data_IF_174743947975
#
_entry.id   IF_174743947975
#
_cell.length_a   1.000
_cell.length_b   1.000
_cell.length_c   1.000
_cell.angle_alpha   90.00
_cell.angle_beta   90.00
_cell.angle_gamma   90.00
#
_symmetry.space_group_name_H-M   'P 1'
#
loop_
_entity.id
_entity.type
_entity.pdbx_description
1 polymer ?
#
# COMPACT_ATOMS: atom_id res chain seq x y z
N UNK A 1 -30.66 -33.23 -1.88
CA UNK A 1 -29.74 -34.39 -1.73
C UNK A 1 -29.24 -35.28 -0.54
N UNK A 2 -28.80 -36.21 -0.44
CA UNK A 2 -28.38 -36.49 0.86
C UNK A 2 -26.80 -35.67 1.26
N UNK A 3 -26.54 -35.30 2.39
CA UNK A 3 -25.27 -34.42 2.72
C UNK A 3 -23.66 -35.51 2.31
N UNK A 4 -23.74 -36.81 2.55
CA UNK A 4 -22.82 -37.79 2.00
C UNK A 4 -22.90 -37.94 0.34
N UNK A 5 -23.61 -37.51 -0.33
CA UNK A 5 -23.69 -37.59 -1.87
C UNK A 5 -22.88 -36.01 -2.52
N UNK A 6 -23.38 -34.97 -1.61
CA UNK A 6 -22.84 -34.09 -1.64
C UNK A 6 -21.31 -33.75 -1.64
N UNK A 7 -20.85 -34.42 -0.18
CA UNK A 7 -19.65 -34.50 0.10
C UNK A 7 -18.67 -35.31 -0.74
N UNK A 8 -18.87 -36.76 -1.57
CA UNK A 8 -19.09 -37.91 -2.40
C UNK A 8 -18.42 -36.80 -3.51
N UNK A 9 -19.38 -36.13 -4.35
CA UNK A 9 -19.22 -35.55 -5.37
C UNK A 9 -18.44 -34.22 -5.29
N UNK A 10 -18.12 -33.59 -4.19
CA UNK A 10 -17.12 -32.63 -3.95
C UNK A 10 -15.73 -32.86 -3.84
N UNK A 11 -15.20 -34.48 -3.49
CA UNK A 11 -14.28 -35.26 -3.36
C UNK A 11 -14.21 -35.43 -4.91
N UNK A 12 -14.58 -35.98 -5.96
CA UNK A 12 -14.51 -36.38 -6.63
C UNK A 12 -14.32 -35.54 -8.03
N UNK A 13 -14.61 -34.20 -7.82
CA UNK A 13 -14.28 -32.82 -8.91
C UNK A 13 -13.66 -31.92 -8.32
N UNK A 14 -12.98 -31.84 -7.48
CA UNK A 14 -11.93 -31.25 -6.57
C UNK A 14 -10.91 -30.92 -8.07
N UNK A 15 -10.42 -31.54 -8.74
CA UNK A 15 -9.56 -31.19 -9.54
C UNK A 15 -9.75 -30.94 -11.01
N UNK A 16 -11.70 -31.06 -11.34
CA UNK A 16 -11.38 -30.78 -12.10
C UNK A 16 -11.65 -29.46 -12.87
N UNK A 17 -11.50 -29.18 -13.89
CA UNK A 17 -11.84 -27.71 -14.81
C UNK A 17 -13.22 -27.30 -14.95
N UNK A 18 -13.34 -26.02 -14.84
CA UNK A 18 -15.36 -25.33 -14.99
C UNK A 18 -15.66 -25.95 -16.31
N UNK A 19 -14.78 -26.23 -17.05
CA UNK A 19 -16.00 -26.83 -18.35
C UNK A 19 -16.21 -28.42 -18.46
N UNK A 20 -15.25 -29.22 -17.25
CA UNK A 20 -15.59 -30.51 -16.88
C UNK A 20 -16.86 -30.58 -15.92
N UNK A 21 -16.55 -29.76 -15.44
CA UNK A 21 -17.73 -29.23 -13.97
C UNK A 21 -19.08 -29.58 -14.46
N UNK A 22 -19.53 -28.44 -15.58
CA UNK A 22 -20.05 -28.15 -16.46
C UNK A 22 -21.30 -29.62 -16.97
N UNK A 23 -19.93 -29.87 -17.71
CA UNK A 23 -20.53 -31.25 -18.36
C UNK A 23 -21.02 -32.22 -17.24
N UNK A 24 -20.79 -32.50 -16.32
CA UNK A 24 -20.58 -33.59 -15.20
C UNK A 24 -22.20 -32.75 -14.21
N UNK A 25 -22.47 -31.78 -14.23
CA UNK A 25 -23.74 -31.26 -13.97
C UNK A 25 -24.65 -31.36 -14.49
N UNK A 26 -24.93 -31.35 -16.00
CA UNK A 26 -25.67 -31.60 -16.49
C UNK A 26 -25.96 -33.33 -16.80
N UNK A 27 -25.26 -34.10 -16.27
CA UNK A 27 -25.44 -35.01 -16.22
C UNK A 27 -25.87 -35.92 -15.30
N UNK A 28 -26.85 -35.26 -14.33
CA UNK A 28 -26.70 -35.48 -12.71
C UNK A 28 -27.70 -34.84 -11.61
N UNK A 29 -28.36 -33.14 -12.68
CA UNK A 29 -29.10 -32.53 -12.12
C UNK A 29 -30.32 -32.66 -13.08
N UNK A 30 -31.73 -33.41 -12.59
CA UNK A 30 -33.10 -33.26 -13.69
C UNK A 30 -33.01 -31.71 -14.32
N UNK A 31 -33.70 -31.51 -15.50
CA UNK A 31 -33.99 -30.36 -16.47
C UNK A 31 -34.44 -29.22 -15.25
N UNK A 32 -35.51 -30.04 -14.55
CA UNK A 32 -36.27 -28.58 -13.92
C UNK A 32 -35.18 -28.49 -12.68
N UNK A 33 -34.31 -29.03 -12.17
CA UNK A 33 -33.43 -28.43 -10.98
C UNK A 33 -32.21 -27.12 -11.44
N UNK A 34 -31.59 -27.81 -12.56
CA UNK A 34 -30.63 -26.80 -13.24
C UNK A 34 -30.49 -25.68 -13.73
N UNK A 35 -32.00 -25.01 -13.72
CA UNK A 35 -33.08 -23.86 -13.87
C UNK A 35 -32.98 -22.79 -12.69
N UNK A 36 -32.71 -23.92 -11.45
CA UNK A 36 -33.16 -23.05 -10.24
C UNK A 36 -31.48 -22.92 -9.78
N UNK A 37 -30.46 -24.04 -9.96
CA UNK A 37 -29.33 -23.90 -9.87
C UNK A 37 -28.44 -22.43 -10.55
N UNK A 38 -28.81 -22.62 -11.98
CA UNK A 38 -28.67 -21.59 -12.90
C UNK A 38 -29.02 -20.08 -12.10
N UNK A 39 -30.14 -20.15 -11.92
CA UNK A 39 -30.54 -18.73 -11.46
C UNK A 39 -30.24 -18.38 -10.01
N UNK A 40 -30.10 -19.86 -9.19
CA UNK A 40 -28.66 -18.84 -8.00
C UNK A 40 -27.87 -18.69 -7.94
N UNK A 41 -26.86 -19.42 -9.20
CA UNK A 41 -25.35 -18.53 -9.14
C UNK A 41 -25.58 -17.26 -9.71
N UNK A 42 -26.78 -16.69 -10.76
CA UNK A 42 -26.67 -15.86 -11.15
C UNK A 42 -26.82 -14.71 -10.08
N UNK A 43 -28.06 -14.74 -9.54
CA UNK A 43 -28.11 -13.90 -8.42
C UNK A 43 -27.03 -13.98 -7.43
N UNK A 44 -25.93 -14.66 -7.07
CA UNK A 44 -24.94 -14.61 -6.49
C UNK A 44 -24.02 -14.16 -6.97
N UNK A 45 -23.49 -14.11 -8.58
CA UNK A 45 -22.37 -13.36 -8.97
C UNK A 45 -23.14 -11.87 -9.15
N UNK A 46 -23.98 -11.54 -9.16
CA UNK A 46 -25.01 -10.27 -9.02
C UNK A 46 -24.63 -9.45 -7.63
N UNK A 47 -24.91 -10.41 -6.41
CA UNK A 47 -24.47 -9.45 -5.50
C UNK A 47 -23.18 -10.07 -4.92
N UNK A 48 -22.22 -10.73 -5.66
CA UNK A 48 -20.89 -10.16 -5.60
C UNK A 48 -20.17 -9.05 -6.48
N UNK A 49 -21.09 -9.15 -7.50
CA UNK A 49 -20.41 -7.75 -8.35
C UNK A 49 -20.88 -6.41 -7.48
N UNK A 50 -22.12 -6.26 -6.90
CA UNK A 50 -22.72 -5.03 -6.28
C UNK A 50 -21.60 -4.72 -4.89
N UNK A 51 -21.48 -6.12 -4.40
CA UNK A 51 -20.43 -5.93 -3.01
C UNK A 51 -19.15 -5.37 -3.07
N UNK A 52 -18.33 -5.54 -4.39
CA UNK A 52 -17.20 -5.32 -5.55
C UNK A 52 -17.33 -3.44 -6.09
N UNK A 53 -18.55 -3.16 -6.19
CA UNK A 53 -19.13 -1.93 -6.77
C UNK A 53 -19.04 -1.14 -5.58
N UNK A 54 -19.75 -1.50 -4.58
CA UNK A 54 -20.17 -0.23 -3.20
C UNK A 54 -18.62 -0.24 -2.30
N UNK A 55 -17.99 -1.74 -2.26
CA UNK A 55 -16.47 -1.47 -1.73
C UNK A 55 -15.54 -0.55 -2.87
N UNK A 56 -16.28 -0.77 -3.65
CA UNK A 56 -14.83 0.38 -4.93
C UNK A 56 -15.39 1.92 -4.29
N UNK A 57 -16.37 2.18 -4.10
CA UNK A 57 -16.68 3.16 -4.04
C UNK A 57 -16.64 3.96 -2.74
N UNK A 58 -16.66 2.64 -1.71
CA UNK A 58 -16.37 3.46 -0.01
C UNK A 58 -15.14 3.48 0.10
N UNK A 59 -14.12 3.21 -0.77
CA UNK A 59 -12.40 3.15 -1.09
C UNK A 59 -12.60 4.80 -1.53
N UNK A 60 -12.96 5.19 -2.89
CA UNK A 60 -13.01 6.31 -3.06
C UNK A 60 -13.17 7.53 -2.11
N UNK A 61 -14.23 7.31 -1.65
CA UNK A 61 -14.78 8.08 -0.97
C UNK A 61 -13.75 8.11 0.00
N UNK A 62 -13.13 7.34 0.92
CA UNK A 62 -12.37 7.43 2.12
C UNK A 62 -11.22 8.23 1.27
N UNK A 63 -10.47 7.84 0.26
CA UNK A 63 -8.93 8.67 -0.41
C UNK A 63 -9.11 10.12 -0.51
N UNK A 64 -10.18 10.41 -0.98
CA UNK A 64 -11.12 11.89 -1.24
C UNK A 64 -10.70 12.51 -0.01
N UNK A 65 -11.21 12.02 0.93
CA UNK A 65 -11.17 12.59 2.27
C UNK A 65 -9.47 12.52 3.03
N UNK A 66 -9.00 11.58 2.60
CA UNK A 66 -7.43 11.54 3.98
C UNK A 66 -6.62 13.30 2.48
N UNK A 67 -6.83 13.32 1.41
CA UNK A 67 -6.44 13.84 0.69
C UNK A 67 -6.62 15.48 1.11
N UNK A 68 -8.16 15.22 1.11
CA UNK A 68 -8.46 16.45 1.91
C UNK A 68 -7.84 17.20 3.24
N UNK A 69 -7.40 16.54 4.32
CA UNK A 69 -7.23 16.27 5.19
C UNK A 69 -5.49 16.45 5.23
N UNK A 70 -5.17 16.08 4.24
CA UNK A 70 -3.08 16.36 4.13
C UNK A 70 -3.21 17.81 3.16
N UNK A 71 -4.07 18.09 2.51
CA UNK A 71 -4.48 19.77 1.77
C UNK A 71 -4.26 20.36 2.81
N UNK A 72 -5.09 20.51 3.92
CA UNK A 72 -5.83 21.33 5.17
C UNK A 72 -4.58 21.72 5.80
N UNK A 73 -3.93 20.41 6.39
CA UNK A 73 -2.49 20.39 7.50
C UNK A 73 -1.40 20.47 6.56
N UNK A 74 -1.05 20.43 5.29
CA UNK A 74 0.42 20.24 4.74
C UNK A 74 0.35 21.86 3.74
N UNK A 75 -0.72 21.82 3.11
CA UNK A 75 -0.91 22.70 2.06
C UNK A 75 -0.66 22.05 0.38
N UNK A 76 -0.56 20.70 0.43
CA UNK A 76 -0.27 19.73 -0.29
C UNK A 76 -1.58 18.51 -0.89
N UNK A 77 -1.94 19.15 -2.49
CA UNK A 77 -2.62 18.42 -2.80
C UNK A 77 -2.35 16.95 -3.71
N UNK A 78 -2.91 16.12 -3.73
CA UNK A 78 -2.59 14.85 -4.33
C UNK A 78 -1.88 14.84 -5.79
N UNK A 79 -2.69 16.09 -6.32
CA UNK A 79 -1.82 16.17 -8.14
C UNK A 79 -0.34 17.48 -7.70
N UNK A 80 -0.25 17.94 -6.86
CA UNK A 80 1.22 18.92 -7.01
C UNK A 80 1.74 17.66 -6.36
N UNK A 81 1.61 17.00 -5.26
CA UNK A 81 2.88 15.56 -4.82
C UNK A 81 3.18 14.63 -6.25
N UNK A 82 2.21 14.47 -7.12
CA UNK A 82 2.22 13.47 -7.69
C UNK A 82 2.68 14.31 -9.02
N UNK A 83 3.37 15.11 -9.05
CA UNK A 83 4.09 16.31 -10.14
C UNK A 83 5.87 15.98 -9.30
N UNK A 84 5.62 16.26 -8.37
CA UNK A 84 6.86 15.91 -8.01
C UNK A 84 7.77 15.02 -8.22
N UNK A 85 7.09 13.85 -7.84
CA UNK A 85 7.58 12.43 -7.95
C UNK A 85 7.19 11.90 -9.08
N UNK A 86 7.18 12.72 -10.33
CA UNK A 86 7.15 12.12 -11.73
C UNK A 86 8.29 11.58 -12.68
N UNK A 87 9.19 11.74 -11.52
CA UNK A 87 10.77 10.03 -11.88
C UNK A 87 10.33 9.14 -11.78
N UNK A 88 9.16 8.91 -11.03
CA UNK A 88 8.93 7.39 -10.77
C UNK A 88 8.09 7.30 -11.57
N UNK A 89 8.92 6.21 -12.85
CA UNK A 89 8.10 5.71 -13.65
C UNK A 89 7.29 4.46 -13.83
N UNK A 90 7.78 3.68 -12.33
CA UNK A 90 6.63 2.41 -12.24
C UNK A 90 5.43 2.69 -11.75
N UNK A 91 4.67 2.44 -12.63
CA UNK A 91 2.71 2.98 -12.03
C UNK A 91 2.42 1.66 -10.41
N UNK A 92 3.26 0.75 -10.27
CA UNK A 92 3.12 0.16 -9.38
C UNK A 92 3.37 0.23 -8.00
N UNK A 93 5.02 0.68 -8.08
CA UNK A 93 5.59 1.74 -7.13
C UNK A 93 4.68 3.01 -6.63
N UNK A 94 4.75 3.54 -7.63
CA UNK A 94 3.58 4.85 -7.44
C UNK A 94 2.88 4.67 -6.81
N UNK A 95 1.72 3.97 -7.12
CA UNK A 95 0.67 3.43 -6.53
C UNK A 95 0.92 3.26 -5.03
N UNK A 96 2.04 2.34 -4.59
CA UNK A 96 2.24 1.47 -3.26
C UNK A 96 2.81 2.79 -2.81
N UNK A 97 3.74 4.11 -2.92
CA UNK A 97 3.55 5.47 -2.58
C UNK A 97 2.32 6.30 -1.78
N UNK A 98 1.73 6.54 -2.70
CA UNK A 98 0.46 6.90 -2.34
C UNK A 98 -0.55 6.03 -1.58
N UNK A 99 -0.07 4.73 -1.33
CA UNK A 99 -1.45 4.28 -0.46
C UNK A 99 -0.36 4.07 0.86
N UNK A 100 0.91 4.11 0.79
CA UNK A 100 1.79 4.10 2.33
C UNK A 100 1.97 5.91 2.81
N UNK A 101 1.75 6.35 1.73
CA UNK A 101 1.83 7.56 2.24
C UNK A 101 0.39 8.37 3.16
N UNK A 102 -1.04 7.57 2.51
CA UNK A 102 -1.95 7.97 2.72
C UNK A 102 -2.15 7.41 4.25
N UNK A 103 -1.81 6.31 4.25
CA UNK A 103 -1.76 5.41 5.37
C UNK A 103 -0.65 5.46 6.88
N UNK A 104 0.10 6.52 6.63
CA UNK A 104 1.11 6.82 7.16
C UNK A 104 0.50 8.28 7.90
N UNK A 105 -0.53 9.16 7.28
CA UNK A 105 -0.90 10.04 7.41
C UNK A 105 -1.66 9.82 8.59
N UNK A 106 -3.03 9.14 8.29
CA UNK A 106 -3.66 8.09 9.43
C UNK A 106 -3.74 7.76 10.46
N UNK A 107 -2.33 6.75 10.18
CA UNK A 107 -1.91 6.55 11.50
C UNK A 107 -1.27 7.71 12.56
N UNK A 108 -0.66 8.19 11.73
CA UNK A 108 -0.27 9.94 13.09
C UNK A 108 -1.52 10.37 13.46
N UNK A 109 -2.09 10.98 12.69
CA UNK A 109 -3.43 11.33 13.00
C UNK A 109 -4.47 10.51 14.53
N UNK A 110 -4.09 9.22 14.24
CA UNK A 110 -4.55 8.45 15.05
C UNK A 110 -4.15 8.04 15.89
N UNK A 111 -2.70 8.55 16.51
CA UNK A 111 -2.19 8.31 17.46
C UNK A 111 -0.80 7.06 17.44
N UNK A 112 -1.16 6.60 15.74
CA UNK A 112 0.05 5.13 16.00
C UNK A 112 1.17 5.49 15.58
N UNK A 113 1.77 6.27 16.27
CA UNK A 113 2.93 7.09 15.87
C UNK A 113 4.82 5.87 15.67
N UNK A 114 4.54 4.90 16.18
CA UNK A 114 5.57 3.85 16.16
C UNK A 114 5.28 3.58 14.30
N UNK A 115 4.20 2.91 13.68
CA UNK A 115 3.77 2.56 12.67
C UNK A 115 4.48 3.57 12.02
N UNK A 116 3.52 4.90 12.09
CA UNK A 116 3.22 5.81 11.53
C UNK A 116 5.22 6.03 10.69
N UNK A 117 5.94 5.91 11.88
CA UNK A 117 7.17 6.50 11.57
C UNK A 117 7.75 5.08 10.63
N UNK A 118 7.53 4.15 10.70
CA UNK A 118 8.51 3.68 9.54
C UNK A 118 7.76 3.48 9.06
N UNK A 119 6.42 3.87 8.27
CA UNK A 119 6.01 3.38 6.91
C UNK A 119 5.90 4.61 6.10
N UNK A 120 6.24 6.35 6.99
CA UNK A 120 7.12 7.43 6.54
C UNK A 120 8.32 6.79 6.13
N UNK A 121 8.97 6.58 6.78
CA UNK A 121 10.92 6.40 7.01
C UNK A 121 11.07 5.34 5.64
N UNK A 122 9.92 4.30 5.20
CA UNK A 122 10.24 3.60 3.97
C UNK A 122 9.72 4.11 2.94
N UNK A 123 9.02 4.73 2.91
CA UNK A 123 8.39 6.14 1.48
C UNK A 123 9.13 6.91 0.70
N UNK A 124 10.16 7.60 2.28
CA UNK A 124 11.38 8.42 1.82
C UNK A 124 12.53 7.35 1.09
N UNK A 125 12.61 6.40 1.94
CA UNK A 125 13.73 4.92 1.33
C UNK A 125 13.75 4.75 -0.50
N UNK A 126 12.63 4.29 -0.04
CA UNK A 126 12.03 4.58 -1.82
C UNK A 126 11.75 5.47 -2.67
N UNK A 127 11.91 7.01 -2.11
CA UNK A 127 12.01 8.05 -2.76
C UNK A 127 13.20 8.50 -3.34
N UNK A 128 14.56 8.17 -2.13
CA UNK A 128 15.77 8.37 -2.18
C UNK A 128 16.87 7.28 -3.63
N UNK A 129 15.87 5.68 -3.49
CA UNK A 129 16.61 4.73 -4.58
C UNK A 129 15.66 5.09 -5.77
N UNK A 130 14.58 5.55 -6.03
CA UNK A 130 14.09 5.89 -7.18
C UNK A 130 14.39 6.80 -8.09
N UNK A 131 15.11 7.92 -7.04
CA UNK A 131 15.83 9.45 -7.62
C UNK A 131 17.03 9.17 -7.95
N UNK A 132 17.82 8.18 -7.25
CA UNK A 132 19.13 7.54 -7.69
C UNK A 132 19.52 6.57 -8.97
N UNK A 133 18.24 6.08 -9.24
CA UNK A 133 17.78 5.54 -10.41
C UNK A 133 17.76 6.33 -11.74
N UNK A 134 16.94 7.32 -11.52
CA UNK A 134 16.31 8.61 -12.50
C UNK A 134 17.79 9.27 -12.58
N UNK A 135 18.82 9.30 -11.87
CA UNK A 135 20.15 10.32 -11.65
C UNK A 135 20.98 9.32 -12.49
N UNK A 136 20.99 7.84 -12.31
CA UNK A 136 21.82 7.20 -12.73
C UNK A 136 23.21 7.05 -11.26
N UNK A 137 22.79 7.45 -10.73
CA UNK A 137 23.47 7.19 -9.42
C UNK A 137 24.04 5.50 -8.82
N UNK A 138 24.59 4.79 -8.90
CA UNK A 138 25.02 3.43 -7.93
C UNK A 138 25.48 3.82 -6.58
N UNK A 139 24.37 3.24 -5.40
CA UNK A 139 24.62 3.56 -4.02
C UNK A 139 25.55 2.19 -3.82
N UNK A 140 26.63 2.71 -2.87
CA UNK A 140 27.51 1.43 -2.53
C UNK A 140 26.59 0.19 -1.84
N UNK A 141 25.73 0.36 -1.20
CA UNK A 141 24.98 -0.95 -0.74
C UNK A 141 23.38 -0.51 -1.05
N UNK A 142 22.09 -1.55 -1.32
CA UNK A 142 21.01 -1.34 -1.05
C UNK A 142 20.48 -1.27 0.24
N UNK A 143 20.65 -0.57 0.62
CA UNK A 143 20.24 0.33 1.91
C UNK A 143 19.55 2.27 2.24
N UNK A 144 18.12 2.03 3.40
CA UNK A 144 18.41 3.87 3.77
C UNK A 144 19.97 4.06 3.75
N UNK A 145 20.70 3.93 3.82
CA UNK A 145 22.12 4.79 4.85
C UNK A 145 22.73 5.04 3.76
N UNK A 146 22.77 3.66 2.62
CA UNK A 146 23.63 4.08 1.39
C UNK A 146 23.04 5.01 0.38
N UNK A 147 22.14 4.97 0.53
CA UNK A 147 20.60 6.03 -0.62
C UNK A 147 21.20 7.31 -0.41
N UNK A 148 21.21 7.36 0.82
CA UNK A 148 21.25 8.92 1.81
C UNK A 148 22.34 9.33 1.37
N UNK A 149 23.69 8.99 1.51
CA UNK A 149 25.29 8.38 1.25
C UNK A 149 25.23 9.55 -0.27
N UNK A 150 24.85 8.12 -0.84
CA UNK A 150 24.83 8.42 -1.91
C UNK A 150 24.41 9.90 -3.01
N UNK A 151 23.36 10.27 -2.34
CA UNK A 151 22.67 11.33 -2.66
C UNK A 151 23.77 12.51 -2.00
N UNK A 152 24.08 12.66 -1.21
CA UNK A 152 25.08 13.58 -0.86
C UNK A 152 25.83 13.62 -1.38
N UNK A 153 27.29 12.57 -1.74
CA UNK A 153 28.06 12.60 -2.43
C UNK A 153 27.95 12.81 -3.52
N UNK A 154 27.12 13.05 -4.16
CA UNK A 154 26.93 13.48 -5.67
C UNK A 154 25.91 14.71 -5.93
N UNK A 155 25.85 15.52 -4.61
CA UNK A 155 25.53 16.58 -4.22
C UNK A 155 23.77 16.65 -5.20
N UNK A 156 23.30 15.64 -4.86
CA UNK A 156 21.70 15.47 -5.83
C UNK A 156 20.67 15.73 -4.65
N UNK A 157 21.03 15.99 -3.77
CA UNK A 157 19.71 16.45 -2.35
C UNK A 157 20.96 17.26 -1.59
N UNK A 158 20.00 18.65 -1.54
CA UNK A 158 20.15 19.67 -0.56
C UNK A 158 20.90 19.08 0.94
N UNK A 159 21.40 19.70 1.67
CA UNK A 159 22.15 19.16 2.86
C UNK A 159 20.86 19.29 3.79
N UNK A 160 20.30 20.58 3.87
CA UNK A 160 19.02 19.83 4.63
C UNK A 160 17.93 19.13 4.53
N UNK A 161 18.15 18.43 3.21
CA UNK A 161 17.08 17.19 2.93
C UNK A 161 17.88 15.97 3.50
N UNK A 162 19.30 15.92 3.19
CA UNK A 162 20.05 14.78 3.81
C UNK A 162 19.64 14.57 5.42
N UNK A 163 19.94 15.86 5.95
CA UNK A 163 19.68 15.98 7.17
C UNK A 163 18.83 15.31 7.94
N UNK A 164 17.64 16.04 7.20
CA UNK A 164 16.13 15.33 7.50
C UNK A 164 15.73 14.16 7.18
N UNK A 165 16.35 13.53 6.06
CA UNK A 165 15.86 12.54 5.61
C UNK A 165 16.64 11.12 7.14
N UNK A 166 18.20 11.72 7.14
CA UNK A 166 19.20 10.99 8.02
C UNK A 166 18.41 11.21 9.30
N UNK A 167 16.90 12.02 9.83
CA UNK A 167 16.70 12.15 11.18
C UNK A 167 15.71 11.00 11.04
N UNK A 168 14.59 10.48 9.72
CA UNK A 168 13.71 10.18 9.43
C UNK A 168 14.21 8.73 9.89
N UNK A 169 15.28 8.31 9.17
CA UNK A 169 15.81 7.06 9.25
C UNK A 169 16.54 6.59 10.91
N UNK A 170 16.65 7.33 11.76
CA UNK A 170 17.24 6.66 12.73
C UNK A 170 16.03 6.49 13.90
N UNK A 171 14.81 7.69 13.64
CA UNK A 171 13.61 7.56 14.33
C UNK A 171 12.76 5.93 13.75
N UNK A 172 13.18 5.49 12.31
CA UNK A 172 12.27 4.44 11.84
C UNK A 172 13.29 3.34 12.82
N UNK A 173 14.50 3.28 12.77
CA UNK A 173 15.14 2.57 12.85
C UNK A 173 15.27 2.39 14.61
N UNK A 174 15.06 3.31 15.57
CA UNK A 174 15.10 3.01 16.78
C UNK A 174 13.74 2.20 17.13
N UNK A 175 12.61 2.06 16.14
CA UNK A 175 11.69 1.39 16.77
C UNK A 175 11.25 0.38 15.87
N UNK A 176 11.67 0.13 14.35
CA UNK A 176 12.04 -1.24 14.41
C UNK A 176 12.48 -2.00 15.32
N UNK A 177 11.26 -3.35 14.59
CA UNK A 177 11.40 -3.93 15.71
C UNK A 177 12.52 -4.99 16.18
N UNK A 178 13.62 -5.81 14.82
CA UNK A 178 14.58 -5.74 15.00
C UNK A 178 16.04 -4.83 15.84
N UNK A 179 15.70 -3.56 15.69
CA UNK A 179 16.27 -2.65 16.24
C UNK A 179 16.13 -1.80 17.48
N UNK A 180 15.00 -2.39 17.87
CA UNK A 180 14.43 -1.80 18.95
C UNK A 180 14.85 -2.35 20.22
N UNK A 181 15.88 -1.59 20.82
CA UNK A 181 16.57 -2.19 22.39
C UNK A 181 15.68 -2.05 23.53
N UNK A 182 14.96 -1.09 23.83
CA UNK A 182 14.62 -0.78 24.41
C UNK A 182 12.63 -0.47 24.78
N UNK A 183 11.87 -1.24 25.11
CA UNK A 183 10.01 -0.89 24.96
C UNK A 183 9.77 0.71 25.64
N UNK A 184 10.75 1.05 26.48
CA UNK A 184 11.26 2.21 26.60
C UNK A 184 10.74 3.79 25.65
N UNK A 185 11.54 3.01 24.13
CA UNK A 185 11.48 3.98 22.90
C UNK A 185 10.30 4.50 22.69
N UNK A 186 9.47 5.39 22.83
CA UNK A 186 8.74 6.24 22.77
C UNK A 186 8.98 7.25 21.66
N UNK A 187 8.04 7.52 20.46
CA UNK A 187 7.82 8.31 19.63
C UNK A 187 6.16 9.06 19.92
N UNK A 188 6.67 10.14 20.23
CA UNK A 188 5.37 11.20 20.39
C UNK A 188 4.71 11.58 18.73
N UNK A 189 3.23 11.63 19.23
CA UNK A 189 2.26 12.21 17.97
C UNK A 189 2.75 12.66 16.92
N UNK A 190 3.33 13.82 17.74
CA UNK A 190 4.60 15.54 17.00
C UNK A 190 5.49 14.96 16.08
N UNK A 191 6.43 13.65 16.80
CA UNK A 191 7.76 13.21 16.01
C UNK A 191 6.76 12.22 14.68
N UNK A 192 5.69 11.46 14.93
CA UNK A 192 5.29 10.78 13.87
C UNK A 192 4.49 11.74 12.57
N UNK A 193 4.14 12.82 13.02
CA UNK A 193 3.93 13.85 12.34
C UNK A 193 4.91 14.40 11.02
N UNK A 194 5.67 15.00 12.23
CA UNK A 194 7.00 15.59 11.72
C UNK A 194 7.51 14.43 10.38
N UNK A 195 7.66 13.02 10.67
CA UNK A 195 8.02 12.57 9.99
C UNK A 195 7.39 12.17 8.64
N UNK A 196 5.86 12.22 8.76
CA UNK A 196 5.38 12.41 7.63
C UNK A 196 5.44 13.57 6.68
N UNK A 197 5.24 14.78 7.71
CA UNK A 197 5.68 16.05 6.73
C UNK A 197 7.22 16.41 6.08
N UNK A 198 7.88 15.48 6.63
CA UNK A 198 9.39 15.29 5.68
C UNK A 198 9.25 14.26 4.95
N UNK A 199 8.21 13.52 4.00
CA UNK A 199 8.17 12.91 2.66
C UNK A 199 7.48 14.00 2.17
N UNK A 200 7.21 15.32 2.41
CA UNK A 200 6.73 16.04 1.25
C UNK A 200 7.62 17.59 1.21
N UNK A 201 8.58 17.41 2.28
CA UNK A 201 10.11 18.43 2.21
C UNK A 201 11.15 17.85 1.58
N UNK A 202 11.22 16.76 1.17
CA UNK A 202 11.88 15.72 0.45
C UNK A 202 11.39 15.53 -0.87
N UNK A 203 10.25 15.67 -1.19
CA UNK A 203 9.78 15.40 -2.21
C UNK A 203 9.56 16.89 -3.32
N UNK A 204 9.76 18.37 -2.40
CA UNK A 204 10.18 19.17 -3.15
C UNK A 204 11.35 19.29 -3.73
N UNK A 205 12.24 18.53 -3.51
CA UNK A 205 13.90 18.96 -3.82
C UNK A 205 14.36 18.08 -4.90
N UNK A 206 13.11 17.04 -5.58
CA UNK A 206 13.58 16.09 -6.59
C UNK A 206 13.02 17.28 -7.82
#
# INVERSE_FOLDING_TARGET
MNKKAIENWQKHYSDKSDDELIIAMHQFIPSSEMHIAAKLELEHRKQQSELKKKKNEDNILINTAIWADITEEFGITKKSFGKKINFIKDRFCRKVIFRDLEQAYILAKKGFSKPSVILAGAVIEEFLRQYLIYKKVTPDKDTFDAYIKACQDNSILKSAIHNLSNSVRYFRNIVHIEKEKDSKYTISKATAKGAVASIFTIANDF
#
